data_IF_726775241393
#
_entry.id   IF_726775241393
#
_cell.length_a   1.000
_cell.length_b   1.000
_cell.length_c   1.000
_cell.angle_alpha   90.00
_cell.angle_beta   90.00
_cell.angle_gamma   90.00
#
_symmetry.space_group_name_H-M   'P 1'
#
loop_
_entity.id
_entity.type
_entity.pdbx_description
1 polymer ?
#
# COMPACT_ATOMS: atom_id res chain seq x y z
N UNK A 1 39.63 35.19 44.34
CA UNK A 1 39.35 35.44 42.97
C UNK A 1 40.02 34.03 42.03
N UNK A 2 39.37 33.36 41.50
CA UNK A 2 38.47 33.76 40.39
C UNK A 2 37.39 32.15 40.07
N UNK A 3 36.21 32.80 39.70
CA UNK A 3 35.31 31.44 39.62
C UNK A 3 35.22 30.99 38.35
N UNK A 4 35.23 29.16 38.33
CA UNK A 4 34.79 28.78 37.46
C UNK A 4 33.62 29.24 36.19
N UNK A 5 34.10 28.77 34.83
CA UNK A 5 33.26 28.83 33.67
C UNK A 5 33.72 27.78 32.63
N UNK A 6 32.80 26.98 32.32
CA UNK A 6 33.03 25.73 31.19
C UNK A 6 32.54 26.76 29.74
N UNK A 7 33.64 26.63 28.86
CA UNK A 7 33.37 27.01 27.73
C UNK A 7 32.96 26.00 26.70
N UNK A 8 31.45 26.67 26.03
CA UNK A 8 30.71 26.63 25.15
C UNK A 8 31.14 25.33 23.69
N UNK A 9 30.11 24.70 23.91
CA UNK A 9 30.54 23.72 22.50
C UNK A 9 29.83 24.13 21.47
N UNK A 10 30.13 24.52 20.00
CA UNK A 10 30.00 25.41 19.07
C UNK A 10 29.00 24.22 18.41
N UNK A 11 27.77 24.50 18.46
CA UNK A 11 26.54 23.91 17.70
C UNK A 11 26.35 23.91 16.65
N UNK A 12 27.14 23.49 15.60
CA UNK A 12 27.61 23.40 14.09
C UNK A 12 25.80 23.19 13.16
N UNK A 13 25.62 24.43 13.14
CA UNK A 13 24.04 24.75 11.83
C UNK A 13 24.57 23.54 11.03
N UNK A 14 23.60 22.89 10.46
CA UNK A 14 23.71 21.58 9.05
C UNK A 14 22.73 22.87 8.40
N UNK A 15 23.42 23.68 7.28
CA UNK A 15 22.97 24.31 6.30
C UNK A 15 22.44 23.06 4.96
N UNK A 16 20.66 23.25 5.31
CA UNK A 16 20.05 21.89 4.32
C UNK A 16 20.27 23.48 3.11
N UNK A 17 20.92 22.30 1.95
CA UNK A 17 21.01 22.49 0.85
C UNK A 17 19.40 22.26 0.08
N UNK A 18 19.25 23.22 -0.87
CA UNK A 18 17.79 23.00 -1.72
C UNK A 18 17.52 21.27 -2.36
N UNK A 19 16.99 20.41 -2.54
CA UNK A 19 16.48 19.60 -2.69
C UNK A 19 16.17 19.81 -4.02
N UNK A 20 17.29 19.65 -5.04
CA UNK A 20 16.58 19.48 -6.09
C UNK A 20 15.28 18.33 -6.80
N UNK A 21 14.17 18.97 -6.49
CA UNK A 21 12.70 18.31 -7.02
C UNK A 21 12.87 18.71 -8.42
N UNK A 22 13.43 16.90 -8.99
CA UNK A 22 12.66 17.40 -11.03
C UNK A 22 12.50 15.74 -11.46
N UNK A 23 10.97 15.73 -12.18
CA UNK A 23 11.22 14.79 -13.12
C UNK A 23 9.85 14.32 -12.05
N UNK A 24 8.61 14.77 -11.75
CA UNK A 24 6.95 14.29 -11.02
C UNK A 24 6.28 13.84 -11.94
N UNK A 25 6.89 13.97 -13.52
CA UNK A 25 5.57 14.08 -14.53
C UNK A 25 5.97 13.10 -15.84
N UNK A 26 6.82 12.12 -16.03
CA UNK A 26 6.99 10.96 -17.33
C UNK A 26 6.55 9.73 -15.90
N UNK A 27 5.88 8.81 -16.46
CA UNK A 27 5.64 7.51 -16.31
C UNK A 27 6.79 7.12 -16.51
N UNK A 28 7.79 6.29 -15.13
CA UNK A 28 8.70 5.40 -15.55
C UNK A 28 8.72 4.13 -16.56
N UNK A 29 10.03 4.35 -17.42
CA UNK A 29 9.55 2.98 -18.34
C UNK A 29 9.42 1.49 -17.86
N UNK A 30 9.58 1.42 -16.43
CA UNK A 30 9.06 0.17 -15.34
C UNK A 30 7.63 0.62 -15.37
N UNK A 31 7.24 1.40 -14.93
CA UNK A 31 5.36 1.82 -14.94
C UNK A 31 5.01 1.67 -16.18
N UNK A 32 5.67 1.91 -17.17
CA UNK A 32 5.06 1.89 -18.71
C UNK A 32 5.28 0.25 -19.23
N UNK A 33 6.19 -0.55 -19.12
CA UNK A 33 6.25 -1.33 -18.97
C UNK A 33 5.30 -2.60 -18.81
N UNK A 34 5.10 -2.61 -17.01
CA UNK A 34 4.26 -3.02 -16.49
C UNK A 34 2.68 -2.64 -16.85
N UNK A 35 2.18 -1.52 -17.04
CA UNK A 35 1.01 -1.17 -17.56
C UNK A 35 1.00 -1.62 -18.85
N UNK A 36 1.66 -2.00 -19.93
CA UNK A 36 1.43 -2.73 -21.15
C UNK A 36 1.40 -4.32 -20.80
N UNK A 37 2.07 -4.90 -19.67
CA UNK A 37 2.13 -6.51 -19.38
C UNK A 37 0.46 -6.88 -19.17
N UNK A 38 -0.11 -5.38 -18.26
CA UNK A 38 -1.30 -5.64 -17.45
C UNK A 38 -2.53 -5.89 -18.67
N UNK A 39 -2.15 -4.81 -19.24
CA UNK A 39 -2.84 -4.95 -20.83
C UNK A 39 -3.35 -5.89 -21.28
N UNK A 40 -2.27 -6.14 -21.66
CA UNK A 40 -1.42 -8.02 -22.70
C UNK A 40 -2.76 -8.93 -21.65
N UNK A 41 -2.29 -8.91 -20.55
CA UNK A 41 -2.74 -10.51 -19.55
C UNK A 41 -4.15 -10.12 -19.49
N UNK A 42 -4.52 -9.49 -19.30
CA UNK A 42 -5.84 -8.86 -18.62
C UNK A 42 -6.69 -9.04 -19.88
N UNK A 43 -5.98 -8.98 -21.69
CA UNK A 43 -6.84 -8.79 -22.54
C UNK A 43 -6.89 -9.90 -23.15
N UNK A 44 -5.43 -11.44 -22.59
CA UNK A 44 -6.00 -12.49 -22.88
C UNK A 44 -6.34 -13.25 -22.50
N UNK A 45 -6.97 -13.22 -20.97
CA UNK A 45 -8.10 -13.26 -20.26
C UNK A 45 -9.36 -13.11 -20.98
N UNK A 46 -9.38 -12.12 -21.61
CA UNK A 46 -10.85 -11.65 -21.45
C UNK A 46 -11.34 -11.92 -23.24
N UNK A 47 -10.08 -12.42 -23.87
CA UNK A 47 -10.76 -13.15 -25.12
C UNK A 47 -10.98 -14.57 -24.85
N UNK A 48 -10.43 -15.14 -23.73
CA UNK A 48 -10.53 -16.55 -23.23
C UNK A 48 -12.21 -16.89 -22.78
N UNK A 49 -12.04 -15.65 -21.75
CA UNK A 49 -13.96 -15.57 -21.59
C UNK A 49 -14.70 -15.10 -22.75
N UNK A 50 -14.33 -14.55 -23.55
CA UNK A 50 -15.15 -14.15 -24.78
C UNK A 50 -15.79 -15.29 -25.40
N UNK A 51 -14.49 -16.06 -26.00
CA UNK A 51 -14.54 -16.79 -26.65
C UNK A 51 -15.55 -18.07 -26.88
N UNK A 52 -15.36 -18.83 -24.94
CA UNK A 52 -15.81 -19.79 -24.87
C UNK A 52 -17.54 -19.85 -24.24
N UNK A 53 -17.21 -18.22 -23.93
CA UNK A 53 -18.65 -17.55 -23.71
C UNK A 53 -19.87 -17.05 -24.55
N UNK A 54 -18.75 -17.13 -25.50
CA UNK A 54 -19.53 -16.05 -26.95
C UNK A 54 -19.99 -15.24 -26.84
N UNK A 55 -18.90 -14.37 -26.42
CA UNK A 55 -19.79 -12.73 -25.80
C UNK A 55 -18.79 -11.78 -26.72
N UNK A 56 -19.08 -10.68 -27.19
CA UNK A 56 -18.80 -9.26 -27.90
C UNK A 56 -17.20 -9.20 -26.83
N UNK A 57 -16.01 -9.20 -27.30
CA UNK A 57 -14.90 -8.91 -26.46
C UNK A 57 -15.14 -7.37 -25.96
N UNK A 58 -14.87 -6.92 -24.62
CA UNK A 58 -14.55 -5.37 -24.25
C UNK A 58 -13.41 -5.06 -25.08
N UNK A 59 -13.81 -3.38 -24.81
CA UNK A 59 -12.29 -2.62 -25.65
C UNK A 59 -10.96 -3.00 -24.94
N UNK A 60 -10.26 -2.75 -25.47
CA UNK A 60 -8.34 -3.29 -25.25
C UNK A 60 -7.73 -2.37 -24.15
N UNK A 61 -8.82 -1.33 -23.48
CA UNK A 61 -8.25 -0.91 -22.53
C UNK A 61 -7.94 -1.53 -20.72
N UNK A 62 -7.63 -0.72 -20.06
CA UNK A 62 -7.25 -1.08 -19.22
C UNK A 62 -8.69 -1.43 -17.94
N UNK A 63 -9.25 -0.58 -18.03
CA UNK A 63 -11.02 -0.55 -17.41
C UNK A 63 -11.70 -1.45 -18.16
N UNK A 64 -11.66 -1.19 -19.09
CA UNK A 64 -12.91 -2.16 -19.84
C UNK A 64 -12.53 -3.65 -19.46
N UNK A 65 -11.43 -3.83 -20.08
CA UNK A 65 -10.97 -5.59 -19.45
C UNK A 65 -11.24 -5.46 -17.91
N UNK A 66 -10.79 -5.07 -16.99
CA UNK A 66 -11.16 -5.26 -15.75
C UNK A 66 -12.30 -5.46 -15.53
N UNK A 67 -13.11 -4.75 -16.24
CA UNK A 67 -14.80 -4.54 -15.59
C UNK A 67 -15.49 -5.78 -16.24
N UNK A 68 -15.06 -5.87 -17.58
CA UNK A 68 -15.77 -7.80 -18.15
C UNK A 68 -15.02 -8.42 -17.66
N UNK A 69 -13.69 -8.95 -16.75
CA UNK A 69 -13.35 -9.67 -16.22
C UNK A 69 -14.36 -10.14 -14.61
N UNK A 70 -14.24 -8.73 -14.28
CA UNK A 70 -14.96 -8.86 -12.59
C UNK A 70 -16.37 -9.55 -13.08
N UNK A 71 -16.96 -8.83 -13.73
CA UNK A 71 -18.18 -9.39 -14.49
C UNK A 71 -18.48 -10.88 -14.49
N UNK A 72 -17.49 -11.46 -14.89
CA UNK A 72 -17.09 -12.88 -15.04
C UNK A 72 -16.40 -13.79 -14.13
N UNK A 73 -15.87 -13.10 -12.96
CA UNK A 73 -14.79 -14.15 -12.10
C UNK A 73 -15.63 -14.71 -11.52
N UNK A 74 -17.34 -15.18 -11.05
CA UNK A 74 -17.37 -16.34 -10.43
C UNK A 74 -17.76 -17.74 -11.79
N UNK A 75 -17.53 -17.17 -12.94
CA UNK A 75 -17.26 -18.56 -13.98
C UNK A 75 -15.85 -18.59 -14.14
N UNK A 76 -15.11 -17.52 -14.09
CA UNK A 76 -13.66 -17.85 -14.10
C UNK A 76 -12.94 -18.87 -12.46
N UNK A 77 -13.85 -18.34 -11.60
CA UNK A 77 -13.58 -19.03 -10.29
C UNK A 77 -13.62 -21.06 -10.88
N UNK A 78 -14.63 -21.29 -11.53
CA UNK A 78 -14.88 -22.50 -11.90
C UNK A 78 -14.72 -23.24 -13.20
N UNK A 79 -13.38 -22.09 -13.63
CA UNK A 79 -12.97 -22.54 -15.42
C UNK A 79 -12.15 -23.67 -14.67
N UNK A 80 -11.10 -24.67 -15.23
CA UNK A 80 -10.21 -25.32 -15.19
C UNK A 80 -8.94 -24.60 -15.17
N UNK A 81 -8.59 -23.55 -15.55
CA UNK A 81 -7.49 -22.08 -15.73
C UNK A 81 -7.67 -21.30 -14.69
N UNK A 82 -8.62 -21.70 -13.44
CA UNK A 82 -8.57 -20.90 -12.30
C UNK A 82 -7.44 -20.15 -11.78
N UNK A 83 -6.58 -21.03 -11.29
CA UNK A 83 -5.38 -20.99 -10.81
C UNK A 83 -4.51 -20.13 -11.39
N UNK A 84 -4.39 -20.55 -12.83
CA UNK A 84 -3.74 -19.61 -13.86
C UNK A 84 -3.77 -17.85 -13.71
N UNK A 85 -5.42 -17.90 -13.61
CA UNK A 85 -5.94 -16.73 -13.80
C UNK A 85 -5.70 -16.08 -12.35
N UNK A 86 -5.45 -16.20 -11.70
CA UNK A 86 -5.32 -15.75 -9.88
C UNK A 86 -3.75 -15.45 -9.94
N UNK A 87 -2.79 -16.58 -10.42
CA UNK A 87 -1.68 -16.26 -10.32
C UNK A 87 -0.73 -15.38 -11.28
N UNK A 88 -1.36 -15.02 -12.70
CA UNK A 88 -0.78 -14.52 -13.56
C UNK A 88 -1.45 -12.85 -13.12
N UNK A 89 -2.64 -12.55 -12.89
CA UNK A 89 -2.88 -10.97 -12.01
C UNK A 89 -2.06 -11.01 -10.67
N UNK A 90 -2.16 -11.75 -10.21
CA UNK A 90 -1.33 -11.63 -8.70
C UNK A 90 0.15 -11.23 -8.98
N UNK A 91 0.96 -11.60 -10.00
CA UNK A 91 2.25 -11.72 -10.17
C UNK A 91 2.29 -10.18 -10.98
N UNK A 92 1.99 -9.71 -11.81
CA UNK A 92 1.04 -8.30 -12.05
C UNK A 92 0.53 -7.42 -11.31
N UNK A 93 0.00 -7.56 -9.84
CA UNK A 93 -0.39 -7.08 -9.02
C UNK A 93 0.84 -6.66 -7.93
N UNK A 94 1.82 -7.90 -7.68
CA UNK A 94 2.85 -7.93 -7.28
C UNK A 94 3.86 -6.62 -7.66
N UNK A 95 3.95 -6.87 -8.98
CA UNK A 95 5.16 -5.99 -9.78
C UNK A 95 4.75 -4.59 -9.92
N UNK A 96 3.30 -4.65 -9.92
CA UNK A 96 3.07 -3.16 -10.13
C UNK A 96 2.62 -2.20 -8.66
N UNK A 97 2.72 -2.96 -7.72
CA UNK A 97 2.79 -2.44 -6.30
C UNK A 97 4.13 -2.11 -6.18
N UNK A 98 5.35 -3.22 -6.63
CA UNK A 98 6.40 -2.87 -6.19
C UNK A 98 7.13 -1.21 -7.11
N UNK A 99 6.24 -1.36 -7.88
CA UNK A 99 7.17 0.39 -8.90
C UNK A 99 6.19 1.08 -8.05
N UNK A 100 4.78 1.16 -7.85
CA UNK A 100 4.04 2.28 -7.09
C UNK A 100 4.52 2.78 -5.89
N UNK A 101 4.95 1.29 -5.11
CA UNK A 101 5.77 1.97 -3.69
C UNK A 101 6.76 1.23 -4.05
N UNK A 102 7.80 2.09 -4.47
CA UNK A 102 9.18 1.46 -4.44
C UNK A 102 9.76 1.56 -3.09
N UNK A 103 9.51 2.32 -2.34
CA UNK A 103 9.75 2.33 -1.01
C UNK A 103 9.56 1.65 0.00
N UNK A 104 8.38 0.82 -0.37
CA UNK A 104 8.50 -0.57 0.51
C UNK A 104 7.92 0.06 2.04
N UNK A 105 6.61 1.27 1.85
CA UNK A 105 5.87 0.80 2.69
C UNK A 105 4.96 -0.37 3.47
N UNK A 106 5.45 -1.00 3.67
CA UNK A 106 4.53 -2.63 4.20
C UNK A 106 3.58 -2.12 5.14
N UNK A 107 2.65 -1.95 4.78
CA UNK A 107 1.28 -2.23 5.74
C UNK A 107 1.02 -3.58 6.30
N UNK A 108 1.39 -3.41 7.73
CA UNK A 108 1.33 -4.56 8.33
C UNK A 108 -0.05 -4.19 9.39
N UNK A 109 -1.05 -5.46 9.41
CA UNK A 109 -2.40 -4.93 10.59
C UNK A 109 -1.96 -5.18 11.46
N UNK A 110 -2.14 -4.48 12.58
CA UNK A 110 -2.24 -4.60 13.60
C UNK A 110 -3.13 -5.03 14.93
N UNK A 111 -4.54 -4.63 14.38
CA UNK A 111 -6.02 -5.14 14.77
C UNK A 111 -6.70 -3.98 14.87
N UNK A 112 -7.51 -4.23 15.80
CA UNK A 112 -9.25 -2.74 15.19
C UNK A 112 -8.89 -1.53 16.50
N UNK A 113 -9.41 -0.48 15.51
CA UNK A 113 -9.09 0.62 15.60
C UNK A 113 -9.93 1.02 16.96
N UNK A 114 -9.66 1.45 18.02
CA UNK A 114 -10.56 1.23 19.57
C UNK A 114 -11.47 2.86 19.16
N UNK A 115 -11.13 3.51 18.01
CA UNK A 115 -12.48 4.96 18.09
C UNK A 115 -12.84 4.54 17.30
N UNK A 116 -13.18 3.50 16.02
CA UNK A 116 -14.15 3.08 15.30
C UNK A 116 -14.38 1.60 14.75
N UNK A 117 -15.30 1.18 13.92
CA UNK A 117 -15.27 -0.13 13.21
C UNK A 117 -13.63 -0.50 12.37
N UNK A 118 -12.87 0.66 12.27
CA UNK A 118 -11.50 0.23 11.57
C UNK A 118 -10.55 -0.42 11.90
N UNK A 119 -9.80 -0.46 11.00
CA UNK A 119 -8.46 -1.81 11.23
C UNK A 119 -7.62 -0.66 11.08
N UNK A 120 -6.69 -1.25 12.20
CA UNK A 120 -4.84 -0.57 12.07
C UNK A 120 -4.17 -1.07 11.37
N UNK A 121 -3.17 -0.10 10.79
CA UNK A 121 -2.23 -0.55 9.70
C UNK A 121 -0.85 0.08 9.92
N UNK A 122 -0.20 -0.40 10.68
CA UNK A 122 1.41 0.03 10.70
C UNK A 122 2.29 0.51 9.32
N UNK A 123 2.13 1.86 9.15
CA UNK A 123 3.14 2.07 7.71
C UNK A 123 4.55 2.46 8.63
N UNK A 124 4.95 0.93 7.67
CA UNK A 124 6.49 0.79 8.53
C UNK A 124 7.47 2.01 7.18
N UNK A 125 7.85 2.65 7.88
CA UNK A 125 9.08 3.50 7.20
C UNK A 125 10.40 3.16 7.48
N UNK A 126 11.08 3.47 6.32
CA UNK A 126 12.53 2.99 6.08
C UNK A 126 13.44 3.41 7.02
N UNK A 127 14.94 3.10 7.77
CA UNK A 127 15.55 4.02 8.75
C UNK A 127 15.86 5.38 8.11
N UNK A 128 16.33 5.97 6.73
CA UNK A 128 16.06 6.88 6.07
C UNK A 128 15.22 7.95 5.68
N UNK A 129 13.68 6.97 5.79
CA UNK A 129 12.99 8.43 5.90
C UNK A 129 12.73 9.08 6.85
N UNK A 130 13.38 10.15 6.83
CA UNK A 130 13.10 11.19 8.01
C UNK A 130 11.75 11.24 8.56
N UNK A 131 10.75 10.96 8.36
CA UNK A 131 9.00 10.61 8.81
C UNK A 131 8.83 9.42 9.69
N UNK A 132 8.53 9.61 10.71
CA UNK A 132 8.73 8.42 11.65
C UNK A 132 7.43 7.45 11.88
N UNK A 133 8.06 6.33 11.77
CA UNK A 133 6.63 5.59 11.25
C UNK A 133 5.70 5.71 12.49
N UNK A 134 4.55 5.78 11.65
CA UNK A 134 3.03 5.45 12.01
C UNK A 134 2.15 4.69 12.43
N UNK A 135 1.41 3.84 12.57
CA UNK A 135 -0.29 3.31 12.92
C UNK A 135 -0.93 4.24 12.83
N UNK A 136 -1.99 3.77 11.07
CA UNK A 136 -2.79 4.79 11.07
C UNK A 136 -4.39 3.99 10.71
N UNK A 137 -5.65 4.40 11.13
CA UNK A 137 -6.27 3.26 10.48
C UNK A 137 -6.76 3.55 9.38
N UNK A 138 -7.48 2.14 9.03
CA UNK A 138 -7.58 2.27 7.63
C UNK A 138 -9.00 2.82 7.33
N UNK A 139 -10.17 3.58 7.90
CA UNK A 139 -11.51 3.98 7.75
C UNK A 139 -11.30 5.71 8.29
N UNK A 140 -10.70 6.24 9.09
CA UNK A 140 -10.57 7.59 9.87
C UNK A 140 -9.51 8.21 9.51
N UNK A 141 -8.81 9.14 7.99
CA UNK A 141 -7.36 8.99 8.40
C UNK A 141 -6.69 10.44 9.56
N UNK A 142 -7.74 10.63 10.57
CA UNK A 142 -7.60 11.76 11.60
C UNK A 142 -7.27 10.50 13.01
N UNK A 143 -7.71 9.08 12.55
CA UNK A 143 -6.79 8.29 14.08
C UNK A 143 -5.17 7.77 13.28
N UNK A 144 -4.19 8.44 13.67
CA UNK A 144 -2.91 8.35 13.65
C UNK A 144 -2.51 8.18 14.80
N UNK A 145 -1.23 7.15 14.72
CA UNK A 145 -0.59 7.19 15.82
C UNK A 145 1.26 6.89 16.13
N UNK A 146 1.98 8.22 15.81
CA UNK A 146 3.24 7.94 15.55
C UNK A 146 3.82 7.06 16.61
N UNK A 147 4.96 6.19 16.21
CA UNK A 147 5.96 5.47 17.41
C UNK A 147 6.05 5.89 18.45
N UNK A 148 5.93 6.96 19.41
CA UNK A 148 6.13 7.54 20.50
C UNK A 148 4.40 7.05 21.57
N UNK A 149 3.71 7.22 20.81
CA UNK A 149 2.31 6.69 21.22
C UNK A 149 2.05 5.10 21.11
N UNK A 150 2.86 4.66 20.46
CA UNK A 150 2.54 3.26 20.41
C UNK A 150 2.22 2.28 21.30
N UNK A 151 2.97 2.51 22.67
CA UNK A 151 2.57 1.79 24.42
C UNK A 151 1.55 2.05 24.56
N UNK A 152 1.22 3.44 24.28
CA UNK A 152 -0.39 3.65 24.88
C UNK A 152 -1.35 2.92 23.92
N UNK A 153 -1.10 3.16 22.68
CA UNK A 153 -2.65 2.55 21.73
C UNK A 153 -2.79 0.94 22.07
N UNK A 154 -1.06 0.04 22.17
CA UNK A 154 -1.38 -1.14 22.84
C UNK A 154 -2.24 -1.59 24.27
N UNK A 155 -2.47 -0.39 24.87
CA UNK A 155 -2.51 -0.54 26.25
C UNK A 155 -4.65 -0.19 25.82
N UNK A 156 -4.45 0.80 25.10
CA UNK A 156 -6.47 1.04 24.73
C UNK A 156 -6.71 -0.05 23.71
N UNK A 157 -6.12 -0.76 23.29
CA UNK A 157 -6.37 -2.27 22.40
C UNK A 157 -6.82 -2.98 23.24
N UNK A 158 -5.69 -3.12 24.02
CA UNK A 158 -6.51 -4.71 24.75
C UNK A 158 -7.28 -4.33 25.76
N UNK A 159 -8.05 -2.84 26.25
CA UNK A 159 -8.94 -2.50 26.91
C UNK A 159 -10.36 -2.52 26.29
N UNK A 160 -10.14 -2.25 24.81
CA UNK A 160 -11.05 -2.11 24.09
C UNK A 160 -11.28 -4.30 24.04
N UNK A 161 -10.62 -4.92 23.14
CA UNK A 161 -10.61 -6.78 23.23
C UNK A 161 -11.09 -6.69 25.00
N UNK A 162 -10.87 -6.57 26.20
CA UNK A 162 -11.66 -6.95 26.84
C UNK A 162 -13.24 -6.57 27.05
N UNK A 163 -13.47 -5.67 26.90
CA UNK A 163 -14.75 -5.17 26.69
C UNK A 163 -15.91 -5.33 25.41
N UNK A 164 -15.43 -6.23 24.73
CA UNK A 164 -15.98 -6.61 23.63
C UNK A 164 -16.04 -8.04 24.02
N UNK A 165 -15.59 -9.02 24.73
CA UNK A 165 -15.54 -10.16 25.45
C UNK A 165 -16.52 -10.39 26.32
N UNK A 166 -17.68 -11.39 25.72
CA UNK A 166 -18.73 -11.56 26.79
C UNK A 166 -19.32 -12.72 26.49
N UNK A 167 -19.80 -13.10 27.74
CA UNK A 167 -18.99 -14.18 28.54
C UNK A 167 -18.53 -15.51 28.11
#
# INVERSE_FOLDING_TARGET
>A
MIRTDPGTTPSRVIRNGPRKSSAADLMSPAATETRAAIRTVLASWASLVAEERRLKPPARNIRALTRFLSLHAAWLACHPAAGEVVDEIGDLTRSARKIAYPNGAGRVRVGDCPACNGELVVLMRHRDDPLPSEIVCTTAPDHSWPATRWATLARRMKESQRGGQCP
#
